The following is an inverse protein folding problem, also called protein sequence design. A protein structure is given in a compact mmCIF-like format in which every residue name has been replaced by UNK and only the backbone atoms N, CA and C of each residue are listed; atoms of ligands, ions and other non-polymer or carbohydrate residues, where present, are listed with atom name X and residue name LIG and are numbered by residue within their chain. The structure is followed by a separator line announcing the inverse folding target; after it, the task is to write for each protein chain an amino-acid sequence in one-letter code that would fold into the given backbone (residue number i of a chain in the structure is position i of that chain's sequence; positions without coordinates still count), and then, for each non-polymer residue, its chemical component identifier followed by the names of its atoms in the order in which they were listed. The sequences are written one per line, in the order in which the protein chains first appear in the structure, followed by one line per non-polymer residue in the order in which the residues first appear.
data_IF_722665201484
#
_entry.id   IF_722665201484
#
_cell.length_a   1.000
_cell.length_b   1.000
_cell.length_c   1.000
_cell.angle_alpha   90.00
_cell.angle_beta   90.00
_cell.angle_gamma   90.00
#
_symmetry.space_group_name_H-M   'P 1'
#
loop_
_entity.id
_entity.type
_entity.pdbx_description
1 polymer ?
#
# COMPACT_ATOMS: atom_id res chain seq x y z
N UNK A 1 2.04 11.61 -18.02
CA UNK A 1 2.49 12.10 -16.61
C UNK A 1 1.49 11.54 -15.96
N UNK A 2 1.53 11.01 -14.59
CA UNK A 2 0.56 10.21 -14.10
C UNK A 2 0.57 11.60 -12.28
N UNK A 3 -1.18 12.04 -12.20
CA UNK A 3 -0.76 12.90 -11.62
C UNK A 3 -0.47 12.84 -9.81
N UNK A 4 -0.14 13.87 -9.39
CA UNK A 4 0.81 13.51 -8.04
C UNK A 4 -0.45 12.63 -6.79
N UNK A 5 0.10 12.20 -6.05
CA UNK A 5 -0.92 11.75 -5.00
C UNK A 5 -1.09 12.76 -3.98
N UNK A 6 -2.39 12.56 -3.74
CA UNK A 6 -3.15 13.43 -2.76
C UNK A 6 -2.74 13.55 -1.44
N UNK A 7 -3.08 14.76 -0.57
CA UNK A 7 -2.42 14.85 0.68
C UNK A 7 -2.82 13.68 1.86
N UNK A 8 -4.13 13.28 1.60
CA UNK A 8 -4.94 12.45 2.36
C UNK A 8 -4.30 11.21 2.01
N UNK A 9 -3.54 10.73 0.93
CA UNK A 9 -3.15 9.56 0.18
C UNK A 9 -1.51 9.19 0.93
N UNK A 10 -0.92 10.18 1.44
CA UNK A 10 0.48 10.16 1.94
C UNK A 10 0.51 9.75 2.92
N UNK A 11 0.60 8.18 3.27
CA UNK A 11 0.81 7.68 4.48
C UNK A 11 1.56 6.28 3.99
N UNK A 12 1.68 5.50 4.73
CA UNK A 12 2.51 4.50 4.70
C UNK A 12 3.38 4.05 3.51
N UNK A 13 3.19 3.62 2.72
CA UNK A 13 4.33 3.49 1.42
C UNK A 13 4.17 4.63 0.80
N UNK A 14 3.28 5.41 0.32
CA UNK A 14 3.55 6.67 -0.18
C UNK A 14 3.39 8.25 0.46
N UNK A 15 4.53 7.53 1.85
CA UNK A 15 4.97 9.05 2.37
C UNK A 15 5.98 9.55 1.39
N UNK A 16 5.76 10.84 1.62
CA UNK A 16 6.91 11.37 0.84
C UNK A 16 8.41 11.20 1.46
N UNK A 17 8.49 11.08 2.88
CA UNK A 17 9.73 11.17 3.16
C UNK A 17 10.42 10.03 4.32
N UNK A 18 10.29 9.05 2.86
CA UNK A 18 10.54 8.02 2.99
C UNK A 18 12.36 7.10 2.18
N UNK A 19 13.22 6.81 2.69
CA UNK A 19 14.37 5.95 2.13
C UNK A 19 13.91 5.08 1.43
N UNK A 20 14.53 4.65 0.22
CA UNK A 20 13.93 4.15 -0.84
C UNK A 20 13.62 2.71 -0.36
N UNK A 21 14.88 2.51 0.46
CA UNK A 21 14.73 0.98 1.28
C UNK A 21 13.67 1.10 2.32
N UNK A 22 13.23 2.04 2.72
CA UNK A 22 12.10 1.98 3.94
C UNK A 22 10.94 1.33 2.79
N UNK A 23 10.75 2.41 1.51
CA UNK A 23 9.55 2.46 1.25
C UNK A 23 9.21 1.32 0.42
N UNK A 24 10.16 0.81 -0.42
CA UNK A 24 9.88 -1.32 -0.78
C UNK A 24 9.66 -1.92 0.42
N UNK A 25 10.50 -1.77 1.52
CA UNK A 25 9.73 -2.73 2.82
C UNK A 25 8.74 -2.56 3.11
N UNK A 26 8.07 -1.69 3.16
CA UNK A 26 6.57 -1.08 3.36
C UNK A 26 5.60 -1.53 2.26
N UNK A 27 6.13 -1.60 1.07
CA UNK A 27 5.45 -2.18 -0.13
C UNK A 27 5.19 -3.51 -0.17
N UNK A 28 6.58 -4.02 0.23
CA UNK A 28 6.40 -5.67 0.39
C UNK A 28 5.44 -5.89 1.44
N UNK A 29 5.68 -5.37 2.86
CA UNK A 29 4.74 -5.54 3.99
C UNK A 29 3.18 -5.67 3.35
N UNK A 30 3.01 -4.30 2.78
CA UNK A 30 1.69 -4.19 2.58
C UNK A 30 1.25 -5.45 1.07
N UNK A 31 2.06 -5.81 0.26
CA UNK A 31 1.77 -6.50 -0.50
C UNK A 31 1.19 -7.89 -0.11
N UNK A 32 1.97 -8.60 1.49
CA UNK A 32 1.86 -9.84 1.79
C UNK A 32 0.60 -9.50 2.67
N UNK A 33 0.36 -8.54 3.14
CA UNK A 33 -1.07 -8.82 3.86
C UNK A 33 -2.35 -8.30 2.51
N UNK A 34 -2.47 -7.72 1.61
CA UNK A 34 -3.31 -7.99 0.40
C UNK A 34 -3.37 -9.40 0.24
N UNK A 35 -2.44 -10.19 0.22
CA UNK A 35 -2.43 -11.70 -0.59
C UNK A 35 -2.78 -12.79 1.01
N UNK A 36 -2.49 -12.17 2.25
CA UNK A 36 -3.48 -13.11 2.94
C UNK A 36 -4.92 -12.38 3.41
N UNK A 37 -4.76 -11.78 3.35
CA UNK A 37 -6.51 -10.74 3.68
C UNK A 37 -7.51 -11.03 2.31
N UNK A 38 -6.87 -10.72 1.09
CA UNK A 38 -7.70 -10.78 0.04
C UNK A 38 -7.98 -11.64 -0.58
N UNK A 39 -7.01 -12.48 -0.83
CA UNK A 39 -6.58 -13.67 -1.99
C UNK A 39 -7.00 -12.89 -3.24
N UNK A 40 -7.29 -14.06 -4.50
CA UNK A 40 -7.41 -13.19 -5.70
C UNK A 40 -7.84 -11.85 -5.64
N UNK A 41 -8.59 -11.51 -5.22
CA UNK A 41 -9.74 -10.06 -5.33
C UNK A 41 -8.55 -9.06 -4.97
N UNK A 42 -7.42 -8.74 -4.06
CA UNK A 42 -6.70 -8.20 -4.65
C UNK A 42 -5.39 -8.55 -5.38
N UNK A 43 -5.41 -9.09 -6.25
CA UNK A 43 -4.45 -8.94 -7.25
C UNK A 43 -3.67 -8.41 -7.96
N UNK A 44 -4.05 -7.52 -8.61
CA UNK A 44 -4.20 -6.23 -9.31
C UNK A 44 -3.76 -4.78 -8.51
N UNK A 45 -3.85 -4.99 -6.97
CA UNK A 45 -2.95 -4.18 -6.37
C UNK A 45 -1.98 -4.54 -5.80
N UNK A 46 -1.66 -6.50 -5.65
CA UNK A 46 -0.43 -6.47 -5.44
C UNK A 46 0.36 -6.45 -6.40
N UNK A 47 -0.01 -6.89 -7.49
CA UNK A 47 1.16 -6.62 -9.02
C UNK A 47 1.22 -5.34 -8.79
N UNK A 48 0.20 -4.01 -8.64
CA UNK A 48 0.99 -2.78 -8.44
C UNK A 48 2.11 -2.33 -7.66
N UNK A 49 1.67 -3.44 -6.48
CA UNK A 49 2.20 -2.89 -5.22
C UNK A 49 4.17 -3.12 -5.90
N UNK A 50 4.25 -4.89 -6.06
CA UNK A 50 5.32 -5.03 -6.72
C UNK A 50 5.83 -4.25 -7.51
N UNK A 51 5.29 -3.99 -9.02
CA UNK A 51 5.42 -3.41 -9.57
C UNK A 51 6.47 -1.57 -9.10
N UNK A 52 5.41 -0.97 -7.90
CA UNK A 52 5.85 0.07 -7.20
C UNK A 52 7.52 0.09 -6.50
N UNK A 53 7.64 -1.06 -6.77
CA UNK A 53 8.98 -1.12 -5.90
C UNK A 53 9.89 -0.43 -6.76
N UNK A 54 9.87 -0.49 -7.96
CA UNK A 54 11.03 0.02 -9.22
C UNK A 54 10.13 1.42 -10.19
N UNK A 55 8.48 1.40 -10.01
CA UNK A 55 8.27 2.23 -10.73
C UNK A 55 7.09 3.16 -10.10
N UNK A 56 7.45 4.59 -10.01
CA UNK A 56 6.76 5.80 -9.50
C UNK A 56 5.57 5.67 -10.11
N UNK A 57 4.87 5.65 -11.19
CA UNK A 57 3.94 5.06 -12.08
C UNK A 57 3.20 4.45 -11.30
N UNK A 58 3.48 3.00 -11.32
CA UNK A 58 2.83 2.24 -10.33
C UNK A 58 2.43 2.37 -9.20
N UNK A 59 3.24 2.87 -8.19
CA UNK A 59 2.97 3.43 -6.86
C UNK A 59 2.23 4.70 -7.01
N UNK A 60 1.54 5.70 -7.62
CA UNK A 60 0.54 6.41 -7.86
C UNK A 60 -0.35 5.44 -8.18
N UNK A 61 -0.35 4.53 -9.12
CA UNK A 61 -1.98 3.88 -9.56
C UNK A 61 -1.77 2.66 -8.60
N UNK A 62 -1.05 2.26 -7.54
CA UNK A 62 -1.03 1.62 -6.17
C UNK A 62 -2.04 2.35 -5.22
N UNK A 63 -2.37 3.53 -5.02
CA UNK A 63 -3.03 4.48 -4.62
C UNK A 63 -4.73 4.11 -4.95
N UNK A 64 -5.26 4.11 -6.15
CA UNK A 64 -6.57 3.77 -6.68
C UNK A 64 -6.71 2.64 -6.91
N UNK A 65 -5.85 1.27 -6.91
CA UNK A 65 -5.85 0.26 -7.16
C UNK A 65 -6.70 -0.12 -5.49
N UNK A 66 -5.80 0.42 -4.35
CA UNK A 66 -6.23 1.01 -2.91
C UNK A 66 -7.84 0.77 -2.77
N UNK A 67 -8.39 1.96 -3.10
CA UNK A 67 -9.49 2.49 -3.77
C UNK A 67 -10.44 1.79 -4.11
N UNK A 68 -10.16 0.83 -5.11
CA UNK A 68 -11.40 0.33 -5.59
C UNK A 68 -11.48 -1.40 -5.36
N UNK A 69 -10.24 -1.35 -4.26
CA UNK A 69 -11.10 -3.11 -3.02
C UNK A 69 -12.54 -2.69 -2.72
N UNK A 70 -12.72 -3.89 -2.45
CA UNK A 70 -14.06 -4.10 -1.72
C UNK A 70 -13.98 -3.52 -0.01
N UNK A 71 -15.37 -2.62 0.11
CA UNK A 71 -14.96 -2.00 1.34
C UNK A 71 -14.50 -2.23 2.67
N UNK A 72 -14.74 -3.88 2.65
CA UNK A 72 -14.57 -4.83 4.01
C UNK A 72 -13.08 -5.05 3.69
N UNK A 73 -12.15 -5.35 2.44
CA UNK A 73 -10.62 -5.86 2.21
C UNK A 73 -10.11 -4.55 2.43
N UNK A 74 -10.16 -3.61 2.12
CA UNK A 74 -9.82 -2.03 2.20
C UNK A 74 -9.31 -2.29 3.52
N UNK A 75 -10.84 -1.86 3.98
CA UNK A 75 -10.64 -1.72 5.81
C UNK A 75 -10.01 -2.56 6.91
N UNK A 76 -9.83 -4.09 6.36
CA UNK A 76 -8.90 -5.14 6.70
C UNK A 76 -7.79 -4.61 6.52
N UNK A 77 -6.92 -4.30 5.33
CA UNK A 77 -5.78 -4.46 4.57
C UNK A 77 -5.47 -2.69 5.51
N UNK A 78 -5.76 -1.66 5.85
CA UNK A 78 -5.24 -0.59 6.71
C UNK A 78 -5.42 -0.37 7.68
N UNK A 79 -6.27 -1.00 8.48
CA UNK A 79 -6.24 -1.82 9.92
C UNK A 79 -5.32 -2.60 10.38
N UNK A 80 -5.47 -3.67 9.72
CA UNK A 80 -4.19 -4.63 9.65
C UNK A 80 -2.70 -3.73 9.64
N UNK A 81 -2.16 -2.99 8.65
CA UNK A 81 -1.28 -2.41 8.38
C UNK A 81 -0.99 -1.55 8.89
N UNK A 82 -2.04 -1.02 9.48
CA UNK A 82 -2.08 0.50 10.70
C UNK A 82 -1.41 0.00 12.14
N UNK A 83 -1.83 -1.41 12.54
CA UNK A 83 -1.65 -2.18 14.12
C UNK A 83 -0.22 -2.45 13.45
N UNK A 84 0.27 -3.25 12.93
CA UNK A 84 1.66 -3.28 12.64
C UNK A 84 2.45 -2.25 12.82
N UNK A 85 2.34 -1.04 12.37
CA UNK A 85 3.04 0.17 12.54
C UNK A 85 2.54 1.21 14.03
N UNK A 86 1.98 1.16 14.62
CA UNK A 86 1.02 1.85 15.95
C UNK A 86 2.23 0.66 16.90
N UNK A 87 3.72 1.15 17.26
CA UNK A 87 3.90 0.67 18.46
C UNK A 87 3.12 1.10 19.66
N UNK A 88 2.76 0.50 20.08
CA UNK A 88 2.19 0.38 21.44
C UNK A 88 3.16 -0.72 21.84
N UNK A 89 4.34 -0.05 22.87
CA UNK A 89 4.91 -0.37 23.90
C UNK A 89 3.89 -1.25 24.80
N UNK A 90 4.07 -2.54 25.02
CA UNK A 90 3.41 -3.02 26.13
C UNK A 90 4.38 -3.79 26.69
#
# INVERSE_FOLDING_TARGET
MTAPIAPADRYGPWADNLSPAERRARLRCLRGLVHVLCGPRGQDLAELLDRAEFDGGALRESVDALARLEPVDRRRVLATYARLHISKSI
#
